data_IF_590459852956
#
_entry.id   IF_590459852956
#
_cell.length_a   1.000
_cell.length_b   1.000
_cell.length_c   1.000
_cell.angle_alpha   90.00
_cell.angle_beta   90.00
_cell.angle_gamma   90.00
#
_symmetry.space_group_name_H-M   'P 1'
#
loop_
_entity.id
_entity.type
_entity.pdbx_description
1 polymer ?
#
# COMPACT_ATOMS: atom_id res chain seq x y z
N UNK A 1 -29.13 6.72 4.99
CA UNK A 1 -27.47 6.52 4.77
C UNK A 1 -27.02 5.07 3.41
N UNK A 2 -26.20 5.53 2.41
CA UNK A 2 -26.44 4.54 1.10
C UNK A 2 -25.48 3.55 1.67
N UNK A 3 -25.03 2.47 0.63
CA UNK A 3 -24.01 1.46 0.54
C UNK A 3 -22.53 2.12 0.56
N UNK A 4 -22.31 3.39 0.16
CA UNK A 4 -21.44 3.97 0.40
C UNK A 4 -20.52 4.48 1.25
N UNK A 5 -21.18 4.85 2.58
CA UNK A 5 -21.41 5.47 3.41
C UNK A 5 -21.13 4.35 4.18
N UNK A 6 -21.60 2.98 4.41
CA UNK A 6 -21.50 1.59 5.20
C UNK A 6 -20.17 1.22 4.45
N UNK A 7 -19.74 1.23 3.73
CA UNK A 7 -18.45 0.48 2.60
C UNK A 7 -17.21 1.68 3.25
N UNK A 8 -17.55 2.97 3.35
CA UNK A 8 -16.41 3.69 4.16
C UNK A 8 -16.35 3.15 5.92
N UNK A 9 -17.53 3.23 6.59
CA UNK A 9 -17.43 2.79 7.85
C UNK A 9 -16.34 1.51 8.13
N UNK A 10 -16.71 -0.21 7.40
CA UNK A 10 -16.41 -0.61 7.39
C UNK A 10 -15.23 -0.51 6.97
N UNK A 11 -14.48 0.13 6.25
CA UNK A 11 -12.91 0.45 6.01
C UNK A 11 -12.69 1.07 6.61
N UNK A 12 -12.99 2.08 7.65
CA UNK A 12 -12.65 3.03 9.12
C UNK A 12 -11.94 1.86 9.99
N UNK A 13 -13.34 1.27 10.35
CA UNK A 13 -13.27 0.66 11.42
C UNK A 13 -12.06 -0.69 11.11
N UNK A 14 -11.89 -1.30 9.74
CA UNK A 14 -10.75 -2.36 9.71
C UNK A 14 -9.54 -2.18 10.19
N UNK A 15 -9.12 -0.46 9.77
CA UNK A 15 -7.86 0.08 10.08
C UNK A 15 -7.77 0.41 11.38
N UNK A 16 -8.72 0.57 12.31
CA UNK A 16 -9.23 1.10 13.74
C UNK A 16 -8.83 -0.58 14.56
N UNK A 17 -9.22 -1.41 14.03
CA UNK A 17 -8.99 -2.76 14.69
C UNK A 17 -7.30 -3.37 13.89
N UNK A 18 -7.23 -2.87 13.44
CA UNK A 18 -6.35 -2.99 12.59
C UNK A 18 -4.74 -2.59 13.36
N UNK A 19 -4.85 -1.34 14.21
CA UNK A 19 -3.65 -0.60 14.83
C UNK A 19 -3.69 -1.14 16.04
N UNK A 20 -4.67 -1.81 16.77
CA UNK A 20 -3.88 -2.44 18.10
C UNK A 20 -3.85 -3.90 17.70
N UNK A 21 -3.62 -4.39 16.38
CA UNK A 21 -2.99 -6.21 16.30
C UNK A 21 -1.00 -5.62 16.34
N UNK A 22 -0.88 -6.66 17.20
CA UNK A 22 0.91 -7.25 17.18
C UNK A 22 1.41 -7.06 16.19
N UNK A 23 2.57 -6.47 15.75
CA UNK A 23 3.46 -6.58 14.52
C UNK A 23 2.65 -5.70 13.72
N UNK A 24 1.97 -5.05 13.69
CA UNK A 24 1.38 -3.43 13.04
C UNK A 24 2.41 -1.85 13.87
N UNK A 25 2.78 -1.93 12.85
CA UNK A 25 3.63 -0.01 12.55
C UNK A 25 2.40 0.64 12.00
N UNK A 26 3.01 2.16 13.04
CA UNK A 26 2.13 2.98 12.24
C UNK A 26 3.44 3.97 11.21
N UNK A 27 2.38 4.63 10.22
CA UNK A 27 2.89 5.72 9.66
C UNK A 27 2.20 7.33 9.43
N UNK A 28 3.10 8.22 9.28
CA UNK A 28 1.95 9.28 9.26
C UNK A 28 1.06 8.96 8.31
N UNK A 29 -0.21 9.84 8.23
CA UNK A 29 -1.43 10.14 7.68
C UNK A 29 -2.25 8.67 7.47
N UNK A 30 -2.35 8.13 9.11
CA UNK A 30 -3.75 7.15 8.98
C UNK A 30 -3.16 5.11 8.18
N UNK A 31 -1.34 5.55 7.79
CA UNK A 31 -1.03 3.92 7.11
C UNK A 31 -0.27 3.12 8.57
N UNK A 32 -0.63 2.44 7.93
CA UNK A 32 0.02 1.53 8.66
C UNK A 32 0.78 0.41 7.92
N UNK A 33 2.00 -0.71 8.42
CA UNK A 33 2.70 -1.56 8.00
C UNK A 33 2.78 -2.72 8.81
N UNK A 34 3.00 -3.75 8.01
CA UNK A 34 3.78 -4.92 8.40
C UNK A 34 5.08 -5.50 8.03
N UNK A 35 6.08 -6.07 8.58
CA UNK A 35 7.31 -6.15 7.89
C UNK A 35 7.24 -7.64 7.82
N UNK A 36 6.96 -8.09 6.29
CA UNK A 36 7.50 -9.24 6.00
C UNK A 36 8.63 -9.94 6.07
N UNK A 37 9.90 -9.22 5.07
CA UNK A 37 11.23 -9.82 5.22
C UNK A 37 11.80 -8.88 5.07
N UNK A 38 12.90 -8.60 6.11
CA UNK A 38 14.01 -7.29 6.17
C UNK A 38 14.97 -7.29 5.27
N UNK A 39 15.34 -6.50 4.04
CA UNK A 39 16.54 -6.55 3.34
C UNK A 39 17.96 -6.41 3.68
N UNK A 40 18.46 -6.20 2.93
CA UNK A 40 20.14 -6.02 3.56
C UNK A 40 20.69 -4.73 2.38
N UNK A 41 19.71 -3.94 1.63
CA UNK A 41 19.92 -2.62 0.79
C UNK A 41 19.94 -1.61 2.11
N UNK A 42 20.99 -0.59 1.17
CA UNK A 42 21.55 0.36 2.00
C UNK A 42 20.80 1.86 1.73
N UNK A 43 20.40 1.70 0.66
CA UNK A 43 19.72 2.92 -0.08
C UNK A 43 18.38 2.81 0.17
N UNK A 44 17.63 4.22 0.60
CA UNK A 44 16.62 4.32 0.91
C UNK A 44 15.66 5.54 -0.73
N UNK A 45 14.86 4.90 -1.13
CA UNK A 45 14.30 5.82 -2.20
C UNK A 45 13.78 7.26 -1.55
N UNK A 46 13.69 8.52 -2.50
CA UNK A 46 13.48 9.67 -2.67
C UNK A 46 11.89 9.34 -3.62
N UNK A 47 11.21 10.97 -3.71
CA UNK A 47 10.26 10.86 -4.52
C UNK A 47 10.69 10.64 -5.85
N UNK A 48 12.25 10.77 -6.27
CA UNK A 48 12.37 11.59 -7.87
C UNK A 48 12.74 10.04 -8.00
N UNK A 49 13.46 9.22 -6.99
CA UNK A 49 13.60 7.62 -7.57
C UNK A 49 12.86 6.66 -8.19
N UNK A 50 13.25 6.39 -9.27
CA UNK A 50 12.93 5.01 -10.05
C UNK A 50 12.39 3.78 -8.99
N UNK A 51 11.61 3.11 -8.22
CA UNK A 51 11.62 2.04 -7.81
C UNK A 51 10.96 0.66 -8.68
N UNK A 52 11.70 -0.55 -8.20
CA UNK A 52 11.33 -1.99 -8.87
C UNK A 52 10.50 -2.91 -7.82
N UNK A 53 9.48 -3.06 -7.96
CA UNK A 53 8.56 -3.68 -7.60
C UNK A 53 8.33 -5.39 -7.84
N UNK A 54 7.78 -5.79 -6.94
CA UNK A 54 6.63 -6.86 -7.08
C UNK A 54 5.86 -6.53 -5.74
N UNK A 55 4.38 -6.78 -6.49
CA UNK A 55 3.14 -6.15 -5.49
C UNK A 55 1.97 -6.98 -5.53
N UNK A 56 1.04 -6.91 -4.71
CA UNK A 56 -0.19 -7.20 -4.71
C UNK A 56 -1.17 -6.47 -4.00
N UNK A 57 -2.04 -5.89 -5.12
CA UNK A 57 -3.12 -4.95 -4.17
C UNK A 57 -4.51 -5.76 -4.15
N UNK A 58 -5.14 -5.34 -3.19
CA UNK A 58 -6.20 -5.93 -2.57
C UNK A 58 -7.14 -4.99 -2.29
N UNK A 59 -8.65 -5.11 -2.01
CA UNK A 59 -9.52 -4.38 -1.17
C UNK A 59 -9.51 -5.52 0.21
N UNK A 60 -10.06 -4.85 1.42
CA UNK A 60 -10.02 -5.21 2.86
C UNK A 60 -11.14 -6.75 2.48
N UNK A 61 -11.98 -6.85 1.74
CA UNK A 61 -12.46 -8.04 1.17
C UNK A 61 -12.14 -8.97 0.81
N UNK A 62 -10.29 -8.53 0.18
CA UNK A 62 -9.34 -9.71 -0.32
C UNK A 62 -9.94 -9.99 -1.94
N UNK A 63 -10.40 -8.78 -2.59
CA UNK A 63 -10.39 -8.79 -3.47
C UNK A 63 -9.14 -8.67 -4.66
N UNK A 64 -8.57 -8.79 -5.12
CA UNK A 64 -7.31 -8.58 -5.71
C UNK A 64 -8.06 -7.60 -6.56
N UNK A 65 -7.01 -6.56 -7.07
CA UNK A 65 -7.10 -5.72 -7.98
C UNK A 65 -6.04 -5.10 -8.90
N UNK A 66 -4.97 -5.68 -8.34
CA UNK A 66 -3.75 -6.03 -9.47
C UNK A 66 -2.67 -6.86 -8.64
N UNK A 67 -1.74 -7.39 -9.43
CA UNK A 67 -0.77 -8.23 -8.96
C UNK A 67 0.40 -8.66 -9.83
N UNK A 68 1.64 -8.13 -10.26
CA UNK A 68 2.72 -8.05 -10.91
C UNK A 68 3.26 -9.57 -10.78
N UNK A 69 3.02 -10.31 -9.37
CA UNK A 69 3.57 -11.77 -9.42
C UNK A 69 2.51 -12.60 -10.16
N UNK A 70 1.48 -12.46 -10.51
CA UNK A 70 0.86 -12.97 -11.33
C UNK A 70 1.26 -12.69 -13.11
N UNK A 71 1.59 -11.61 -12.88
CA UNK A 71 2.02 -11.29 -14.59
C UNK A 71 3.38 -12.06 -14.77
N UNK A 72 4.28 -12.53 -13.38
CA UNK A 72 5.95 -12.60 -13.38
C UNK A 72 6.54 -11.43 -14.30
N UNK A 73 6.38 -10.56 -13.90
CA UNK A 73 6.80 -9.29 -14.13
C UNK A 73 6.60 -8.03 -12.64
N UNK A 74 8.30 -7.77 -12.90
CA UNK A 74 8.09 -6.72 -11.75
C UNK A 74 7.69 -5.60 -12.44
N UNK A 75 7.43 -4.36 -11.59
CA UNK A 75 7.04 -3.35 -12.06
C UNK A 75 7.89 -1.72 -12.11
N UNK A 76 8.48 -0.93 -12.74
CA UNK A 76 9.46 0.31 -12.13
C UNK A 76 8.40 1.57 -12.29
N UNK A 77 8.27 2.34 -11.31
CA UNK A 77 7.83 3.22 -11.07
C UNK A 77 8.26 4.43 -10.56
N UNK A 78 8.46 5.68 -11.30
CA UNK A 78 9.09 6.47 -10.68
C UNK A 78 8.22 7.23 -9.12
N UNK A 79 8.34 7.29 -8.30
CA UNK A 79 7.61 6.89 -6.83
C UNK A 79 7.02 8.63 -6.65
N UNK A 80 6.99 9.76 -7.50
CA UNK A 80 6.57 10.38 -7.34
C UNK A 80 5.29 10.60 -8.48
N UNK A 81 5.36 9.55 -9.15
CA UNK A 81 3.95 9.11 -9.72
C UNK A 81 3.25 8.43 -9.18
N UNK A 82 3.29 7.30 -8.37
CA UNK A 82 2.33 6.44 -8.09
C UNK A 82 1.45 7.43 -6.72
N UNK A 83 0.60 6.61 -5.58
CA UNK A 83 -0.36 6.91 -4.71
C UNK A 83 -0.12 7.55 -3.45
N UNK A 84 -0.36 8.75 -2.74
CA UNK A 84 0.31 9.16 -1.41
C UNK A 84 1.17 8.36 -0.53
N UNK A 85 -0.14 7.00 -0.70
CA UNK A 85 0.44 6.34 0.41
C UNK A 85 2.05 5.36 0.15
N UNK A 86 2.09 5.06 -1.12
CA UNK A 86 3.19 4.23 -1.94
C UNK A 86 4.18 5.63 -1.47
N UNK A 87 3.94 6.47 -1.62
CA UNK A 87 5.25 7.63 -1.23
C UNK A 87 6.10 7.39 0.08
N UNK A 88 4.81 7.69 0.52
CA UNK A 88 5.33 8.17 2.02
C UNK A 88 5.97 6.65 2.80
N UNK A 89 5.32 5.45 2.43
CA UNK A 89 6.01 3.81 2.76
C UNK A 89 6.59 3.72 2.49
N UNK A 90 7.32 3.60 0.76
CA UNK A 90 8.28 2.92 0.29
C UNK A 90 9.43 4.10 0.45
N UNK A 91 9.73 5.27 0.65
CA UNK A 91 10.78 5.96 1.07
C UNK A 91 11.80 5.48 2.73
N UNK A 92 10.93 4.78 3.23
CA UNK A 92 10.99 3.96 4.22
C UNK A 92 12.20 2.40 4.59
N UNK A 93 11.12 1.87 3.03
CA UNK A 93 11.95 0.60 2.61
C UNK A 93 13.29 0.65 2.31
N UNK A 94 13.89 -0.63 1.62
CA UNK A 94 15.15 -0.84 0.99
C UNK A 94 15.21 -1.80 0.52
N UNK A 95 16.07 -2.08 -0.55
CA UNK A 95 15.97 -2.97 -1.55
C UNK A 95 16.04 -4.18 -0.49
N UNK A 96 15.08 -5.09 -0.91
CA UNK A 96 15.28 -6.53 -0.39
C UNK A 96 14.28 -6.53 1.00
N UNK A 97 13.42 -5.50 1.04
CA UNK A 97 12.24 -5.55 2.40
C UNK A 97 10.90 -5.82 1.81
N UNK A 98 10.19 -6.42 2.14
CA UNK A 98 8.54 -7.06 1.56
C UNK A 98 8.04 -6.59 2.96
N UNK A 99 7.19 -5.72 2.55
CA UNK A 99 6.11 -5.14 3.68
C UNK A 99 4.53 -5.62 3.24
N UNK A 100 3.68 -5.40 3.79
CA UNK A 100 1.96 -4.97 3.88
C UNK A 100 1.76 -4.14 3.96
N UNK A 101 1.57 -2.62 3.54
CA UNK A 101 1.23 -1.67 3.50
C UNK A 101 -0.19 -1.37 3.23
N UNK A 102 -1.18 -1.18 4.36
CA UNK A 102 -2.36 -0.69 4.62
C UNK A 102 -2.47 1.22 4.42
N UNK A 103 -3.06 1.27 3.60
CA UNK A 103 -3.59 2.78 2.88
C UNK A 103 -4.82 3.12 2.78
N UNK A 104 -5.39 4.40 4.05
CA UNK A 104 -6.42 4.98 3.78
C UNK A 104 -6.75 5.13 2.58
N UNK A 105 -8.34 5.73 2.71
CA UNK A 105 -8.63 5.97 1.24
C UNK A 105 -7.99 7.27 1.30
N UNK A 106 -7.81 8.20 1.97
CA UNK A 106 -7.22 9.56 2.19
C UNK A 106 -5.84 9.48 0.85
N UNK A 107 -5.14 8.54 1.52
CA UNK A 107 -3.42 8.12 1.00
C UNK A 107 -3.76 7.59 -0.11
N UNK A 108 -4.96 7.08 -0.86
CA UNK A 108 -5.20 6.07 -2.05
C UNK A 108 -5.87 7.01 -3.10
N UNK A 109 -6.81 6.17 -2.84
CA UNK A 109 -7.75 6.83 -4.54
C UNK A 109 -9.40 7.75 -3.85
N UNK A 110 -8.79 7.94 -3.04
CA UNK A 110 -10.23 8.94 -2.03
C UNK A 110 -11.42 9.03 -2.44
N UNK A 111 -12.02 9.62 -2.66
CA UNK A 111 -13.83 9.68 -2.65
C UNK A 111 -14.20 9.31 -3.58
N UNK A 112 -13.72 8.66 -5.22
CA UNK A 112 -14.36 8.64 -6.19
C UNK A 112 -13.75 6.39 -6.61
N UNK A 113 -14.33 6.18 -7.11
CA UNK A 113 -14.43 4.60 -7.54
C UNK A 113 -13.14 5.16 -8.78
N UNK A 114 -12.38 3.96 -8.93
CA UNK A 114 -11.34 4.02 -10.03
C UNK A 114 -11.14 2.71 -10.20
N UNK A 115 -11.42 1.98 -11.50
CA UNK A 115 -11.86 0.86 -12.21
C UNK A 115 -12.18 -0.21 -11.20
N UNK A 116 -11.63 -1.30 -10.71
CA UNK A 116 -11.83 -2.39 -9.55
C UNK A 116 -12.65 -1.73 -8.13
N UNK A 117 -11.71 -0.60 -7.56
CA UNK A 117 -11.55 -0.08 -6.51
C UNK A 117 -12.79 1.22 -6.17
N UNK A 118 -13.58 0.90 -5.42
CA UNK A 118 -15.09 1.36 -4.71
C UNK A 118 -14.01 3.15 -4.18
N UNK A 119 -15.07 3.61 -3.97
CA UNK A 119 -14.62 4.56 -3.37
C UNK A 119 -14.54 4.19 -1.91
N UNK A 120 -13.52 5.25 -0.82
CA UNK A 120 -13.43 5.36 0.43
C UNK A 120 -12.30 3.84 0.39
N UNK A 121 -12.48 3.33 -0.67
CA UNK A 121 -11.43 1.29 -0.17
C UNK A 121 -10.32 2.12 0.64
N UNK A 122 -9.70 1.16 1.60
CA UNK A 122 -8.62 1.05 2.25
C UNK A 122 -7.83 -0.05 1.07
N UNK A 123 -6.43 0.30 0.70
CA UNK A 123 -6.13 -0.65 0.16
C UNK A 123 -5.10 -1.16 0.57
N UNK A 124 -4.66 -2.74 0.70
CA UNK A 124 -3.29 -3.49 1.20
C UNK A 124 -2.60 -3.75 0.55
N UNK A 125 -1.50 -3.39 0.25
CA UNK A 125 -0.21 -3.90 -0.42
C UNK A 125 0.61 -4.76 -0.12
N UNK A 126 0.86 -5.71 -0.50
CA UNK A 126 2.19 -6.56 -0.03
C UNK A 126 3.32 -6.33 -1.40
N UNK A 127 4.29 -5.52 -0.73
CA UNK A 127 5.14 -4.85 -1.92
C UNK A 127 6.40 -5.24 -1.78
N UNK A 128 7.25 -5.91 -2.77
CA UNK A 128 8.85 -6.49 -1.90
C UNK A 128 9.31 -5.21 -2.88
N UNK A 129 10.28 -4.52 -2.76
CA UNK A 129 11.16 -3.38 -3.05
C UNK A 129 12.43 -4.12 -3.51
N UNK A 130 12.22 -4.38 -4.90
CA UNK A 130 13.70 -4.47 -5.58
C UNK A 130 15.07 -4.32 -6.08
N UNK A 131 14.38 -3.09 -6.22
CA UNK A 131 15.87 -1.91 -6.35
C UNK A 131 15.29 -0.83 -6.54
N UNK A 132 16.50 0.18 -6.61
CA UNK A 132 16.10 1.75 -6.80
C UNK A 132 16.96 2.40 -7.07
N UNK A 133 16.60 3.37 -8.34
CA UNK A 133 17.55 3.99 -8.92
C UNK A 133 17.19 5.36 -9.29
#
# INVERSE_FOLDING_TARGET
MGRKQEYKETNLEFLKELSSQEGIYALPCGIYYKVLETGTGTVFPNVRSIVTVHYKGSLINGRVFDNSYERNCPEAFRLCDVIDGWQLALQRMRAGDKWIIYIPYTMGYGTRASGLIPAFSTLVFEVELLGVA
#
